data_IF_240454882339
#
_entry.id   IF_240454882339
#
_cell.length_a   1.000
_cell.length_b   1.000
_cell.length_c   1.000
_cell.angle_alpha   90.00
_cell.angle_beta   90.00
_cell.angle_gamma   90.00
#
_symmetry.space_group_name_H-M   'P 1'
#
loop_
_entity.id
_entity.type
_entity.pdbx_description
1 polymer ?
#
# COMPACT_ATOMS: atom_id res chain seq x y z
N UNK A 1 6.00 -14.81 9.82
CA UNK A 1 5.74 -13.27 9.99
C UNK A 1 4.24 -13.29 9.39
N UNK A 2 3.25 -13.02 9.99
CA UNK A 2 2.16 -12.35 9.29
C UNK A 2 2.19 -11.18 9.01
N UNK A 3 0.89 -10.26 8.18
CA UNK A 3 0.84 -8.71 7.85
C UNK A 3 -0.87 -8.83 8.04
N UNK A 4 -1.25 -8.01 9.56
CA UNK A 4 -2.54 -7.58 9.30
C UNK A 4 -3.20 -6.22 8.01
N UNK A 5 -3.36 -6.62 7.19
CA UNK A 5 -3.61 -5.23 6.36
C UNK A 5 -5.06 -5.61 5.40
N UNK A 6 -5.89 -4.80 5.40
CA UNK A 6 -7.12 -4.38 5.53
C UNK A 6 -7.31 -3.14 4.10
N UNK A 7 -6.29 -2.66 3.77
CA UNK A 7 -6.70 -1.58 2.68
C UNK A 7 -7.26 -1.84 1.07
N UNK A 8 -6.68 -1.09 0.48
CA UNK A 8 -7.00 -1.25 -1.03
C UNK A 8 -5.89 -3.01 -1.43
N UNK A 9 -6.89 -3.34 -2.30
CA UNK A 9 -6.40 -4.67 -2.77
C UNK A 9 -6.07 -5.77 -2.06
N UNK A 10 -6.24 -5.95 -0.70
CA UNK A 10 -6.43 -6.79 0.30
C UNK A 10 -7.28 -7.92 0.00
N UNK A 11 -7.14 -9.02 -0.22
CA UNK A 11 -8.25 -10.19 -0.34
C UNK A 11 -8.64 -10.99 0.95
N UNK A 12 -7.68 -11.01 1.91
CA UNK A 12 -8.18 -11.70 3.20
C UNK A 12 -7.01 -10.44 4.29
N UNK A 13 -7.89 -10.71 5.36
CA UNK A 13 -7.05 -9.46 6.18
C UNK A 13 -5.49 -9.99 6.98
N UNK A 14 -5.11 -11.09 6.71
CA UNK A 14 -3.72 -11.85 6.94
C UNK A 14 -2.88 -11.73 5.54
N UNK A 15 -1.66 -11.55 5.71
CA UNK A 15 -0.91 -11.75 4.25
C UNK A 15 0.47 -12.28 4.50
N UNK A 16 0.90 -12.89 3.97
CA UNK A 16 2.56 -12.64 4.25
C UNK A 16 3.14 -11.43 3.64
N UNK A 17 4.48 -11.64 3.70
CA UNK A 17 5.29 -10.59 3.03
C UNK A 17 5.24 -10.64 1.77
N UNK A 18 5.05 -11.19 1.18
CA UNK A 18 5.31 -12.06 -0.61
C UNK A 18 4.00 -11.17 -1.04
N UNK A 19 3.18 -11.49 -0.26
CA UNK A 19 1.49 -10.89 -0.84
C UNK A 19 1.62 -9.47 -0.74
N UNK A 20 1.38 -9.68 0.56
CA UNK A 20 1.46 -8.08 0.56
C UNK A 20 2.16 -6.77 -0.11
N UNK A 21 3.79 -6.74 -0.27
CA UNK A 21 4.16 -6.26 -1.15
C UNK A 21 3.91 -6.79 -2.54
N UNK A 22 3.17 -7.81 -3.50
CA UNK A 22 3.03 -7.95 -4.42
C UNK A 22 1.43 -6.85 -4.38
N UNK A 23 0.75 -6.76 -3.42
CA UNK A 23 -0.67 -5.67 -3.66
C UNK A 23 0.29 -4.72 -3.78
N UNK A 24 1.16 -3.73 -2.80
CA UNK A 24 1.70 -2.65 -3.40
C UNK A 24 1.99 -2.72 -4.81
N UNK A 25 2.97 -3.14 -5.12
CA UNK A 25 3.24 -3.10 -5.98
C UNK A 25 2.42 -2.56 -7.11
N UNK A 26 0.79 -3.77 -7.11
CA UNK A 26 -0.35 -3.85 -8.23
C UNK A 26 -0.93 -2.81 -8.17
N UNK A 27 -1.36 -2.38 -6.32
CA UNK A 27 -2.04 -1.43 -6.34
C UNK A 27 -1.80 0.13 -6.42
N UNK A 28 -0.29 0.33 -6.40
CA UNK A 28 0.21 1.64 -6.59
C UNK A 28 1.88 1.80 -7.43
N UNK A 29 2.29 0.95 -7.25
CA UNK A 29 3.80 1.06 -7.94
C UNK A 29 3.35 1.02 -9.79
N UNK A 30 2.41 -0.40 -9.82
CA UNK A 30 2.52 -0.50 -11.48
C UNK A 30 1.43 0.09 -11.89
N UNK A 31 0.60 1.06 -11.09
CA UNK A 31 -0.38 1.53 -11.56
C UNK A 31 -0.56 3.19 -12.46
N UNK A 32 -0.66 3.48 -13.70
CA UNK A 32 -0.79 4.20 -14.03
C UNK A 32 -1.35 5.36 -13.79
N UNK A 33 -0.91 6.26 -12.95
CA UNK A 33 -1.18 7.31 -12.47
C UNK A 33 -1.29 8.77 -12.90
N UNK A 34 -0.99 8.75 -14.49
CA UNK A 34 -1.24 9.29 -15.10
C UNK A 34 -2.67 9.98 -15.52
N UNK A 35 -3.47 8.66 -15.67
CA UNK A 35 -4.69 8.96 -15.96
C UNK A 35 -5.97 8.28 -15.43
N UNK A 36 -5.35 8.14 -14.10
CA UNK A 36 -6.28 7.89 -13.18
C UNK A 36 -7.19 9.40 -12.48
N UNK A 37 -8.13 9.21 -12.37
CA UNK A 37 -9.32 10.31 -12.00
C UNK A 37 -8.41 10.97 -10.64
N UNK A 38 -8.76 12.93 -10.42
CA UNK A 38 -8.42 13.14 -9.61
C UNK A 38 -8.79 12.95 -8.11
N UNK A 39 -10.08 12.77 -8.14
CA UNK A 39 -10.44 11.66 -7.05
C UNK A 39 -10.15 10.51 -6.51
N UNK A 40 -9.72 9.69 -7.33
CA UNK A 40 -9.12 8.63 -7.19
C UNK A 40 -7.32 8.58 -6.82
N UNK A 41 -7.20 9.65 -7.16
CA UNK A 41 -5.18 9.96 -6.63
C UNK A 41 -5.67 10.50 -5.52
N UNK A 42 -6.37 11.38 -4.88
CA UNK A 42 -6.18 12.05 -4.01
C UNK A 42 -6.69 10.95 -3.03
N UNK A 43 -8.03 9.80 -2.95
CA UNK A 43 -7.95 8.76 -2.16
C UNK A 43 -6.83 8.28 -1.76
N UNK A 44 -5.94 7.97 -2.95
CA UNK A 44 -5.10 7.07 -2.55
C UNK A 44 -3.69 7.24 -2.61
N UNK A 45 -3.06 8.45 -2.78
CA UNK A 45 -1.96 9.36 -2.37
C UNK A 45 -2.22 10.14 -0.97
N UNK A 46 -3.62 10.13 -0.61
CA UNK A 46 -3.73 10.70 0.78
C UNK A 46 -4.38 9.36 1.78
N UNK A 47 -2.85 8.66 2.65
CA UNK A 47 -3.61 8.43 3.62
C UNK A 47 -2.86 8.80 5.05
N UNK A 48 -3.85 8.59 6.39
CA UNK A 48 -3.83 9.74 7.20
C UNK A 48 -3.11 10.97 7.09
N UNK A 49 -3.63 11.95 5.88
CA UNK A 49 -3.21 13.17 6.12
C UNK A 49 -1.80 13.20 5.50
N UNK A 50 -1.16 11.79 4.51
CA UNK A 50 0.09 12.03 4.13
C UNK A 50 0.24 11.74 2.59
N UNK A 51 0.71 12.76 1.81
CA UNK A 51 0.68 12.68 0.02
C UNK A 51 1.58 11.48 0.50
N UNK A 52 1.48 10.53 -0.66
CA UNK A 52 2.43 9.50 -1.05
C UNK A 52 3.71 10.01 -1.70
N UNK A 53 4.51 10.37 -1.00
CA UNK A 53 5.87 11.10 -1.91
C UNK A 53 6.28 10.54 -3.58
N UNK A 54 6.53 11.36 -4.53
CA UNK A 54 6.35 10.57 -6.01
C UNK A 54 7.36 9.59 -6.27
N UNK A 55 8.15 9.61 -4.81
CA UNK A 55 9.44 8.47 -4.73
C UNK A 55 8.93 6.97 -4.08
N UNK A 56 7.77 6.89 -4.09
CA UNK A 56 7.09 5.89 -3.36
C UNK A 56 7.64 4.68 -4.30
N UNK A 57 7.58 4.57 -5.22
CA UNK A 57 8.15 3.35 -6.34
C UNK A 57 9.77 2.60 -5.77
N UNK A 58 10.20 3.46 -4.84
CA UNK A 58 11.30 3.29 -3.91
C UNK A 58 11.09 2.50 -2.36
N UNK A 59 9.81 3.11 -2.03
CA UNK A 59 9.55 1.93 -0.83
C UNK A 59 10.16 0.82 -0.38
N UNK A 60 11.02 0.66 0.72
CA UNK A 60 10.92 -0.63 1.42
C UNK A 60 9.90 -1.36 2.00
N UNK A 61 9.78 -2.64 2.38
CA UNK A 61 8.74 -3.13 2.93
C UNK A 61 8.69 -2.41 4.29
N UNK A 62 9.45 -1.69 5.23
CA UNK A 62 8.69 -1.05 6.50
C UNK A 62 8.05 0.01 5.91
N UNK A 63 8.35 1.07 4.75
CA UNK A 63 8.06 2.38 4.03
C UNK A 63 6.49 2.03 3.90
N UNK A 64 6.29 0.98 3.03
CA UNK A 64 5.19 0.03 2.54
C UNK A 64 4.13 -0.28 4.29
N UNK A 65 4.77 -0.62 5.37
CA UNK A 65 4.31 -1.19 6.11
C UNK A 65 3.59 0.45 7.17
N UNK A 66 4.38 1.11 7.18
CA UNK A 66 4.05 2.37 7.69
C UNK A 66 3.16 3.27 6.79
N UNK A 67 3.09 3.50 5.73
CA UNK A 67 1.97 3.89 4.97
C UNK A 67 0.80 3.21 4.69
N UNK A 68 0.24 2.03 4.48
CA UNK A 68 -0.56 0.80 4.42
C UNK A 68 -1.14 1.04 6.23
N UNK A 69 -0.13 1.56 6.80
CA UNK A 69 -1.00 1.44 8.47
C UNK A 69 -1.00 -0.25 8.55
N UNK A 70 -0.71 -0.96 7.68
CA UNK A 70 -0.75 -2.59 7.97
C UNK A 70 0.35 -2.91 9.32
N UNK A 71 0.20 -4.04 10.17
CA UNK A 71 0.56 -4.61 11.51
C UNK A 71 1.41 -5.55 11.31
N UNK A 72 2.59 -6.26 11.89
CA UNK A 72 2.92 -7.38 12.10
C UNK A 72 2.09 -7.81 13.38
N UNK A 73 1.64 -9.22 13.02
CA UNK A 73 0.92 -10.36 14.00
C UNK A 73 1.98 -11.22 14.47
N UNK A 74 2.47 -11.21 15.78
CA UNK A 74 3.40 -12.30 15.90
C UNK A 74 2.08 -13.50 17.07
N UNK A 75 2.19 -14.45 15.77
CA UNK A 75 1.30 -15.51 16.51
C UNK A 75 2.35 -16.58 17.20
#
# INVERSE_FOLDING_TARGET
MKILYTGIGATKDEHTEAEFLTIMKREFIDKDWVNESFEKKALQLCYKDWILPNEFKLFTFMDWMEYSGASIVCI
#
